data_IF_303875860588
#
_entry.id   IF_303875860588
#
_cell.length_a   1.000
_cell.length_b   1.000
_cell.length_c   1.000
_cell.angle_alpha   90.00
_cell.angle_beta   90.00
_cell.angle_gamma   90.00
#
_symmetry.space_group_name_H-M   'P 1'
#
loop_
_entity.id
_entity.type
_entity.pdbx_description
1 polymer ?
#
# COMPACT_ATOMS: atom_id res chain seq x y z
N UNK A 1 17.91 -71.82 -62.61
CA UNK A 1 17.07 -71.36 -63.15
C UNK A 1 15.74 -70.74 -62.34
N UNK A 2 15.55 -69.53 -61.93
CA UNK A 2 14.40 -69.34 -60.92
C UNK A 2 12.85 -69.88 -61.30
N UNK A 3 11.90 -70.12 -60.07
CA UNK A 3 10.86 -70.49 -60.13
C UNK A 3 10.06 -70.07 -59.18
N UNK A 4 8.75 -69.62 -59.30
CA UNK A 4 7.55 -69.53 -58.86
C UNK A 4 8.01 -68.27 -57.42
N UNK A 5 6.70 -67.52 -56.94
CA UNK A 5 5.32 -67.64 -57.22
C UNK A 5 4.47 -66.27 -56.84
N UNK A 6 3.63 -65.79 -57.09
CA UNK A 6 2.76 -64.64 -56.36
C UNK A 6 2.39 -65.13 -55.19
N UNK A 7 2.10 -63.83 -53.86
CA UNK A 7 0.98 -64.25 -52.63
C UNK A 7 0.91 -62.59 -52.49
N UNK A 8 -0.37 -62.13 -52.49
CA UNK A 8 -0.99 -60.86 -51.71
C UNK A 8 -0.66 -60.85 -50.04
N UNK A 9 -0.69 -59.63 -49.83
CA UNK A 9 -1.16 -59.24 -47.99
C UNK A 9 -0.42 -57.80 -48.17
N UNK A 10 -1.96 -57.72 -47.26
CA UNK A 10 -1.95 -55.81 -47.04
C UNK A 10 -0.95 -55.78 -45.74
N UNK A 11 -0.83 -53.93 -45.65
CA UNK A 11 -0.11 -54.26 -44.32
C UNK A 11 0.32 -52.29 -44.28
N UNK A 12 -0.12 -51.76 -43.87
CA UNK A 12 -0.53 -50.50 -43.33
C UNK A 12 0.62 -49.68 -42.97
N UNK A 13 -0.46 -48.08 -43.47
CA UNK A 13 0.50 -47.24 -43.44
C UNK A 13 0.21 -46.65 -41.79
N UNK A 14 1.79 -46.49 -41.68
CA UNK A 14 1.72 -45.78 -40.13
C UNK A 14 1.81 -44.47 -40.27
N UNK A 15 0.75 -43.58 -40.35
CA UNK A 15 0.70 -42.30 -39.85
C UNK A 15 1.16 -42.34 -38.76
N UNK A 16 3.09 -41.89 -38.66
CA UNK A 16 3.32 -41.11 -37.05
C UNK A 16 2.41 -40.07 -36.45
N UNK A 17 1.91 -39.98 -35.79
CA UNK A 17 0.97 -38.68 -34.93
C UNK A 17 2.22 -38.72 -34.23
N UNK A 18 2.77 -37.78 -34.81
CA UNK A 18 3.72 -36.41 -33.58
C UNK A 18 2.74 -35.49 -32.96
N UNK A 19 2.63 -36.46 -31.92
CA UNK A 19 2.10 -36.08 -30.33
C UNK A 19 3.44 -34.74 -30.18
N UNK A 20 3.15 -33.46 -30.53
CA UNK A 20 3.93 -32.66 -29.42
C UNK A 20 3.10 -32.68 -27.89
N UNK A 21 3.48 -33.06 -27.44
CA UNK A 21 3.28 -33.22 -26.02
C UNK A 21 4.06 -31.59 -25.36
N UNK A 22 3.00 -30.81 -25.34
CA UNK A 22 3.50 -29.63 -25.22
C UNK A 22 3.27 -29.89 -23.57
N UNK A 23 4.41 -29.42 -23.04
CA UNK A 23 4.98 -30.08 -21.61
C UNK A 23 3.99 -29.11 -20.76
N UNK A 24 2.62 -30.22 -20.20
CA UNK A 24 2.02 -29.49 -19.10
C UNK A 24 2.86 -28.62 -17.96
N UNK A 25 3.00 -27.79 -17.62
CA UNK A 25 3.72 -26.80 -17.07
C UNK A 25 2.89 -27.14 -15.50
N UNK A 26 3.73 -28.45 -14.92
CA UNK A 26 3.75 -28.79 -13.99
C UNK A 26 2.86 -27.87 -12.62
N UNK A 27 1.66 -27.99 -12.41
CA UNK A 27 1.55 -27.12 -10.74
C UNK A 27 2.63 -27.20 -9.58
N UNK A 28 3.29 -26.10 -8.87
CA UNK A 28 4.22 -26.84 -7.64
C UNK A 28 3.14 -27.02 -6.63
N UNK A 29 4.35 -27.92 -6.01
CA UNK A 29 3.38 -28.36 -4.51
C UNK A 29 2.93 -27.11 -3.63
N UNK A 30 3.56 -25.89 -3.69
CA UNK A 30 3.36 -24.83 -3.14
C UNK A 30 3.93 -23.56 -3.59
N UNK A 31 3.14 -22.32 -3.35
CA UNK A 31 3.70 -20.87 -3.69
C UNK A 31 4.24 -20.32 -2.60
N UNK A 32 5.73 -20.38 -2.72
CA UNK A 32 6.72 -19.70 -1.83
C UNK A 32 6.14 -17.95 -1.52
N UNK A 33 5.83 -17.64 -0.16
CA UNK A 33 5.62 -16.34 -0.41
C UNK A 33 6.34 -15.74 0.62
N UNK A 34 7.56 -14.71 0.22
CA UNK A 34 8.42 -13.84 0.96
C UNK A 34 7.81 -12.53 1.39
N UNK A 35 7.73 -12.46 2.76
CA UNK A 35 7.25 -11.03 2.75
C UNK A 35 7.99 -10.67 4.00
N UNK A 36 7.41 -9.34 4.03
CA UNK A 36 8.69 -8.16 4.65
C UNK A 36 7.21 -7.73 5.60
N UNK A 37 7.63 -6.95 6.95
CA UNK A 37 7.21 -6.33 7.61
C UNK A 37 7.91 -6.01 8.85
N UNK A 38 7.62 -5.02 9.71
CA UNK A 38 8.39 -4.15 11.18
C UNK A 38 7.66 -5.50 11.98
N UNK A 39 8.65 -6.22 12.47
CA UNK A 39 7.84 -7.20 13.71
C UNK A 39 8.80 -6.66 14.74
N UNK A 40 9.45 -6.06 14.93
CA UNK A 40 10.30 -5.59 16.05
C UNK A 40 10.65 -4.00 15.71
N UNK A 41 11.29 -3.19 16.88
CA UNK A 41 11.55 -1.82 16.91
C UNK A 41 9.90 -1.24 16.81
N UNK A 42 9.98 0.28 16.86
CA UNK A 42 9.16 1.46 17.12
C UNK A 42 8.49 1.12 15.91
N UNK A 43 8.78 0.91 14.93
CA UNK A 43 8.12 0.99 13.70
C UNK A 43 6.69 -0.73 14.03
N UNK A 44 7.03 -1.71 14.61
CA UNK A 44 6.51 -3.03 14.46
C UNK A 44 4.72 -2.44 15.02
N UNK A 45 4.50 -1.51 15.39
CA UNK A 45 2.70 -1.13 16.01
C UNK A 45 2.20 -1.37 14.45
N UNK A 46 2.50 -0.72 13.39
CA UNK A 46 2.27 -1.34 12.36
C UNK A 46 2.36 -2.02 11.66
N UNK A 47 3.43 -3.10 11.46
CA UNK A 47 3.67 -4.17 10.72
C UNK A 47 3.31 -5.69 11.37
N UNK A 48 3.13 -5.46 12.62
CA UNK A 48 2.63 -6.78 13.70
C UNK A 48 0.96 -6.68 13.02
N UNK A 49 0.33 -5.71 13.24
CA UNK A 49 -1.09 -6.25 12.85
C UNK A 49 -1.18 -6.62 11.35
N UNK A 50 -0.41 -5.98 10.66
CA UNK A 50 -0.24 -6.54 8.81
C UNK A 50 0.45 -8.27 9.10
N UNK A 51 1.20 -8.08 9.61
CA UNK A 51 1.26 -9.49 9.61
C UNK A 51 0.57 -10.70 10.08
N UNK A 52 -0.23 -10.41 12.08
CA UNK A 52 -1.31 -11.21 12.22
C UNK A 52 -2.37 -10.87 10.57
N UNK A 53 -3.03 -9.98 10.03
CA UNK A 53 -3.74 -10.25 8.77
C UNK A 53 -3.56 -10.70 7.77
N UNK A 54 -2.02 -10.68 7.22
CA UNK A 54 -1.66 -11.76 6.36
C UNK A 54 -2.00 -13.41 6.95
N UNK A 55 -1.48 -13.71 7.93
CA UNK A 55 -1.33 -15.16 8.67
C UNK A 55 -3.01 -15.44 8.70
N UNK A 56 -4.04 -14.84 8.98
CA UNK A 56 -5.47 -15.17 9.26
C UNK A 56 -5.96 -15.37 8.00
N UNK A 57 -5.43 -14.40 6.90
CA UNK A 57 -6.00 -14.73 5.23
C UNK A 57 -5.48 -15.64 4.80
N UNK A 58 -4.13 -15.96 4.65
CA UNK A 58 -3.76 -17.41 4.16
C UNK A 58 -4.02 -18.82 4.67
N UNK A 59 -4.47 -18.65 5.95
CA UNK A 59 -5.09 -19.61 6.89
C UNK A 59 -6.18 -20.12 6.01
N UNK A 60 -6.93 -19.21 5.81
CA UNK A 60 -8.29 -19.43 5.50
C UNK A 60 -8.26 -19.24 3.97
N UNK A 61 -7.69 -19.13 3.25
CA UNK A 61 -7.30 -19.08 1.94
C UNK A 61 -7.16 -20.33 1.16
N UNK A 62 -5.44 -21.03 2.63
CA UNK A 62 -5.48 -22.37 2.02
C UNK A 62 -6.46 -23.12 2.61
N UNK A 63 -7.34 -22.95 3.81
CA UNK A 63 -8.54 -24.20 3.96
C UNK A 63 -9.62 -24.31 3.20
N UNK A 64 -9.64 -22.61 2.16
CA UNK A 64 -10.91 -22.94 0.71
C UNK A 64 -10.24 -23.16 -0.04
N UNK A 65 -8.99 -24.18 -0.63
CA UNK A 65 -8.56 -25.06 -1.44
C UNK A 65 -6.77 -24.24 -1.75
N UNK A 66 -6.93 -22.70 -1.99
CA UNK A 66 -5.84 -22.41 -2.49
C UNK A 66 -5.71 -21.95 -3.71
N UNK A 67 -4.74 -21.65 -4.83
CA UNK A 67 -5.09 -21.37 -6.02
C UNK A 67 -4.80 -22.69 -6.85
N UNK A 68 -5.66 -22.89 -7.37
CA UNK A 68 -6.32 -24.13 -8.17
C UNK A 68 -5.84 -25.44 -7.34
N UNK A 69 -5.82 -25.55 -5.91
CA UNK A 69 -5.35 -26.78 -5.65
C UNK A 69 -3.74 -26.07 -4.61
N UNK A 70 -2.88 -25.10 -5.24
CA UNK A 70 -1.71 -24.77 -4.70
C UNK A 70 -1.84 -24.03 -3.29
N UNK A 71 -0.87 -24.58 -2.14
CA UNK A 71 -1.17 -23.67 -1.22
C UNK A 71 0.02 -22.70 -0.51
N UNK A 72 -0.37 -21.36 -0.17
CA UNK A 72 0.49 -20.83 0.03
C UNK A 72 1.20 -20.93 1.20
N UNK A 73 3.00 -21.14 0.99
CA UNK A 73 3.35 -20.85 2.85
C UNK A 73 4.44 -19.91 2.68
N UNK A 74 3.86 -19.18 3.51
CA UNK A 74 4.88 -17.67 4.13
C UNK A 74 6.43 -17.95 4.34
N UNK A 75 7.29 -16.88 4.43
CA UNK A 75 8.29 -16.58 5.01
C UNK A 75 8.40 -15.22 5.59
N UNK A 76 8.79 -14.87 6.83
CA UNK A 76 8.63 -13.28 7.07
C UNK A 76 10.26 -13.30 7.53
N UNK A 77 9.85 -11.76 6.84
CA UNK A 77 11.81 -11.09 6.80
C UNK A 77 11.01 -9.69 7.98
N UNK A 78 11.71 -9.68 8.87
CA UNK A 78 11.52 -8.82 9.70
C UNK A 78 12.38 -7.24 9.69
N UNK A 79 11.68 -6.19 8.84
CA UNK A 79 12.41 -5.15 8.62
C UNK A 79 12.89 -4.19 9.59
N UNK A 80 12.89 -4.33 10.74
CA UNK A 80 12.95 -3.77 11.97
C UNK A 80 14.46 -4.39 12.74
N UNK A 81 15.36 -5.03 11.67
CA UNK A 81 16.48 -5.66 11.59
C UNK A 81 17.13 -4.91 11.23
N UNK A 82 16.96 -3.72 10.34
CA UNK A 82 17.41 -2.57 9.48
C UNK A 82 17.86 -3.12 7.72
N UNK A 83 18.31 -2.22 7.04
CA UNK A 83 18.14 -2.10 5.64
C UNK A 83 19.26 -3.46 5.20
N UNK A 84 20.05 -3.52 5.52
CA UNK A 84 21.36 -4.70 5.33
C UNK A 84 20.86 -6.12 5.65
N UNK A 85 20.32 -6.68 6.62
CA UNK A 85 19.87 -8.10 7.01
C UNK A 85 18.39 -7.95 6.15
N UNK A 86 17.76 -7.25 6.28
CA UNK A 86 16.37 -7.35 5.36
C UNK A 86 16.67 -7.13 3.47
N UNK A 87 17.77 -6.84 2.91
CA UNK A 87 18.13 -6.98 1.53
C UNK A 87 19.20 -8.63 1.17
N UNK A 88 19.75 -9.03 2.62
CA UNK A 88 20.29 -9.93 2.76
C UNK A 88 19.35 -11.28 2.86
N UNK A 89 18.49 -11.58 3.70
CA UNK A 89 17.44 -12.40 3.67
C UNK A 89 16.51 -12.10 2.59
N UNK A 90 16.10 -11.12 2.18
CA UNK A 90 15.49 -11.10 0.83
C UNK A 90 16.18 -11.43 -0.44
N UNK A 91 17.00 -11.83 -0.53
CA UNK A 91 18.64 -12.28 -1.67
C UNK A 91 18.54 -13.70 -1.27
N UNK A 92 18.38 -14.26 0.60
CA UNK A 92 18.42 -15.81 0.32
C UNK A 92 17.39 -16.73 -0.07
N UNK A 93 16.06 -15.74 0.21
CA UNK A 93 14.72 -16.06 0.56
C UNK A 93 14.33 -16.00 -1.44
N UNK A 94 14.82 -15.35 -2.48
CA UNK A 94 14.89 -15.26 -3.85
C UNK A 94 15.49 -16.26 -4.54
N UNK A 95 16.70 -16.49 -3.48
CA UNK A 95 17.57 -17.48 -4.12
C UNK A 95 16.97 -19.00 -3.86
N UNK A 96 15.95 -19.63 -2.75
CA UNK A 96 15.62 -20.77 -2.38
C UNK A 96 14.99 -21.54 -3.59
N UNK A 97 14.94 -22.90 -3.92
CA UNK A 97 14.59 -23.83 -4.93
C UNK A 97 12.96 -23.74 -5.04
N UNK A 98 12.20 -23.36 -5.92
CA UNK A 98 10.75 -23.41 -5.96
C UNK A 98 10.22 -22.42 -6.37
N UNK A 99 9.04 -22.27 -7.20
CA UNK A 99 7.97 -21.14 -6.97
C UNK A 99 7.57 -20.02 -6.11
N UNK A 100 7.96 -18.74 -6.33
CA UNK A 100 8.14 -18.10 -5.46
C UNK A 100 7.33 -16.79 -5.76
N UNK A 101 6.67 -15.34 -4.96
CA UNK A 101 6.08 -14.55 -5.47
C UNK A 101 6.67 -13.74 -3.98
N UNK A 102 7.34 -12.28 -3.98
CA UNK A 102 7.19 -11.28 -2.77
C UNK A 102 6.70 -10.44 -2.75
N UNK A 103 6.26 -9.99 -0.98
CA UNK A 103 5.29 -8.98 -0.78
C UNK A 103 6.53 -8.23 0.20
N UNK A 104 6.49 -6.87 -0.45
CA UNK A 104 7.84 -6.48 0.95
C UNK A 104 7.69 -4.61 -0.18
N UNK A 105 7.73 -3.81 0.65
CA UNK A 105 7.83 -3.68 2.28
C UNK A 105 7.02 -2.46 2.97
N UNK A 106 7.42 -2.15 3.98
CA UNK A 106 6.61 -0.80 4.59
C UNK A 106 7.58 0.27 4.47
N UNK A 107 8.92 0.32 4.56
CA UNK A 107 9.69 1.15 3.93
C UNK A 107 10.11 2.11 3.02
N UNK A 108 9.77 3.14 2.98
CA UNK A 108 10.29 3.85 1.62
C UNK A 108 11.39 3.32 1.07
N UNK A 109 12.31 3.56 1.89
CA UNK A 109 13.65 3.45 1.57
C UNK A 109 14.21 2.17 1.57
N UNK A 110 13.89 1.12 2.09
CA UNK A 110 13.89 -0.34 1.50
C UNK A 110 13.25 -0.74 -0.13
N UNK A 111 12.33 -0.05 -0.07
CA UNK A 111 11.74 -0.69 -1.24
C UNK A 111 12.63 -0.07 -2.48
N UNK A 112 13.21 1.29 -2.31
CA UNK A 112 13.88 2.21 -3.33
C UNK A 112 15.53 1.13 -3.69
N UNK A 113 15.97 0.38 -2.36
CA UNK A 113 17.14 -0.39 -2.54
C UNK A 113 16.33 -1.32 -3.11
N UNK A 114 15.28 -2.34 -2.64
CA UNK A 114 14.49 -3.11 -3.12
C UNK A 114 14.07 -3.85 -4.43
N UNK A 115 13.63 -2.89 -5.40
CA UNK A 115 13.24 -2.85 -6.78
C UNK A 115 14.01 -3.06 -7.56
N UNK A 116 15.41 -2.53 -7.64
CA UNK A 116 16.35 -3.03 -8.89
C UNK A 116 16.68 -4.14 -8.47
N UNK A 117 16.80 -4.67 -7.43
CA UNK A 117 17.62 -6.36 -6.79
C UNK A 117 16.06 -6.93 -7.08
N UNK A 118 14.90 -6.87 -7.04
CA UNK A 118 13.85 -7.67 -7.37
C UNK A 118 14.18 -7.71 -8.97
N UNK A 119 14.47 -6.66 -10.06
CA UNK A 119 14.14 -6.89 -11.11
C UNK A 119 15.22 -7.30 -11.88
N UNK A 120 16.30 -7.32 -11.14
CA UNK A 120 17.91 -8.44 -11.48
C UNK A 120 17.41 -9.53 -11.35
N UNK A 121 16.98 -9.76 -10.55
CA UNK A 121 16.99 -11.59 -10.09
C UNK A 121 15.60 -11.97 -10.55
N UNK A 122 14.86 -11.13 -11.56
CA UNK A 122 13.74 -11.49 -12.24
C UNK A 122 12.56 -12.21 -11.32
N UNK A 123 12.44 -11.65 -9.92
CA UNK A 123 11.18 -12.21 -8.84
C UNK A 123 10.22 -11.33 -9.16
N UNK A 124 8.94 -11.26 -9.52
CA UNK A 124 7.93 -11.04 -9.15
C UNK A 124 7.94 -10.30 -7.44
N UNK A 125 7.91 -9.09 -7.51
CA UNK A 125 7.74 -8.15 -6.44
C UNK A 125 6.71 -7.12 -5.95
N UNK A 126 5.46 -8.04 -5.31
CA UNK A 126 4.51 -6.67 -4.98
C UNK A 126 5.27 -5.64 -3.53
N UNK A 127 5.44 -4.42 -4.24
CA UNK A 127 5.27 -3.40 -3.36
C UNK A 127 4.03 -3.02 -2.24
N UNK A 128 3.86 -3.82 -1.19
CA UNK A 128 2.47 -3.95 -0.79
C UNK A 128 2.07 -2.86 0.27
N UNK A 129 3.47 -1.47 0.88
CA UNK A 129 2.60 -0.58 1.60
C UNK A 129 3.65 0.75 1.39
N UNK A 130 4.92 0.51 1.18
CA UNK A 130 5.77 1.80 0.78
C UNK A 130 5.50 2.45 -0.60
N UNK A 131 4.87 3.94 -0.25
CA UNK A 131 4.43 4.93 -1.00
C UNK A 131 5.36 5.96 -1.49
N UNK A 132 6.72 5.90 -1.31
CA UNK A 132 7.52 6.23 -2.30
C UNK A 132 7.26 6.49 -3.82
N UNK A 133 6.83 7.72 -4.38
CA UNK A 133 6.41 8.06 -6.07
C UNK A 133 7.25 7.80 -6.70
N UNK A 134 9.14 7.90 -6.21
CA UNK A 134 10.11 7.72 -6.57
C UNK A 134 10.38 6.36 -7.10
N UNK A 135 9.97 5.23 -6.45
CA UNK A 135 10.42 3.35 -6.21
C UNK A 135 9.92 3.37 -8.07
N UNK A 136 8.68 3.62 -8.47
CA UNK A 136 8.22 3.10 -10.23
C UNK A 136 8.66 4.52 -10.77
N UNK A 137 8.49 5.61 -10.17
CA UNK A 137 9.43 6.45 -11.48
C UNK A 137 10.69 6.45 -12.06
N UNK A 138 11.86 5.79 -10.99
CA UNK A 138 12.99 5.72 -11.49
C UNK A 138 13.38 5.05 -12.70
N UNK A 139 12.93 3.90 -12.71
CA UNK A 139 12.75 2.98 -14.05
C UNK A 139 11.58 2.50 -14.02
N UNK A 140 11.67 1.83 -15.50
CA UNK A 140 10.21 0.98 -15.66
C UNK A 140 10.72 -0.52 -15.44
N UNK A 141 10.11 -1.03 -14.59
CA UNK A 141 10.65 -2.34 -13.42
C UNK A 141 9.21 -3.36 -14.74
N UNK A 142 10.29 -4.57 -14.88
CA UNK A 142 9.45 -6.11 -15.56
C UNK A 142 8.79 -6.61 -14.05
N UNK A 143 9.18 -6.65 -12.98
CA UNK A 143 9.01 -7.52 -12.06
C UNK A 143 8.17 -7.07 -11.16
N UNK A 144 8.53 -5.83 -10.52
CA UNK A 144 8.29 -4.40 -9.85
C UNK A 144 6.51 -4.00 -9.89
N UNK A 145 5.97 -4.18 -8.79
CA UNK A 145 4.33 -3.66 -8.76
C UNK A 145 3.91 -3.21 -7.27
N UNK A 146 3.33 -2.18 -7.70
CA UNK A 146 2.52 -1.33 -6.15
C UNK A 146 0.93 -1.55 -6.20
N UNK A 147 0.79 -2.57 -5.40
CA UNK A 147 -0.91 -2.76 -5.14
C UNK A 147 -1.72 -1.38 -4.54
N UNK A 148 -0.82 -0.98 -3.62
CA UNK A 148 -1.11 0.73 -2.99
C UNK A 148 -1.66 1.49 -3.58
N UNK A 149 -1.83 2.80 -3.21
CA UNK A 149 -1.51 4.10 -3.80
C UNK A 149 -0.10 4.27 -3.42
N UNK A 150 -0.04 5.36 -3.99
CA UNK A 150 1.52 6.47 -4.20
C UNK A 150 1.84 7.99 -2.97
N UNK A 151 2.57 8.23 -2.77
CA UNK A 151 2.72 9.81 -2.23
C UNK A 151 1.89 10.62 -2.62
N UNK A 152 2.07 10.54 -4.21
CA UNK A 152 1.44 11.64 -4.94
C UNK A 152 -0.19 11.71 -4.80
N UNK A 153 -1.00 10.35 -4.74
CA UNK A 153 -2.18 10.24 -4.51
C UNK A 153 -2.71 10.87 -3.33
N UNK A 154 -1.86 10.05 -2.02
CA UNK A 154 -2.09 10.58 -0.59
C UNK A 154 -1.85 12.31 -0.73
N UNK A 155 -1.06 12.25 -1.20
CA UNK A 155 -0.42 14.53 -0.63
C UNK A 155 -1.22 15.13 -1.23
N UNK A 156 -2.05 14.62 -2.57
CA UNK A 156 -2.56 15.51 -3.63
C UNK A 156 -4.18 15.70 -2.76
N UNK A 157 -4.13 14.17 -2.47
CA UNK A 157 -5.48 14.48 -1.63
C UNK A 157 -5.73 15.06 0.11
N UNK A 158 -4.43 14.78 0.60
CA UNK A 158 -4.66 15.76 1.90
C UNK A 158 -4.27 17.44 1.80
N UNK A 159 -3.88 17.82 0.76
CA UNK A 159 -3.69 19.17 0.18
C UNK A 159 -5.42 19.72 -0.11
N UNK A 160 -5.77 18.86 -0.95
CA UNK A 160 -7.36 18.96 -1.48
C UNK A 160 -8.16 19.48 -0.33
N UNK A 161 -8.26 18.11 0.50
CA UNK A 161 -9.09 18.24 1.87
C UNK A 161 -8.20 19.30 2.89
N UNK A 162 -7.14 19.05 3.06
CA UNK A 162 -7.04 20.79 3.95
C UNK A 162 -7.52 22.31 3.22
N UNK A 163 -7.27 22.62 1.69
CA UNK A 163 -8.14 23.42 1.58
C UNK A 163 -9.38 23.75 1.26
N UNK A 164 -10.30 22.41 1.19
CA UNK A 164 -11.54 21.98 1.39
C UNK A 164 -12.12 22.43 2.95
N UNK A 165 -11.60 21.73 3.79
CA UNK A 165 -11.47 22.02 5.16
C UNK A 165 -11.45 23.47 5.97
N UNK A 166 -10.15 24.02 5.87
CA UNK A 166 -9.33 24.92 6.24
C UNK A 166 -8.81 26.23 5.49
N UNK A 167 -9.58 26.65 4.36
CA UNK A 167 -8.92 27.26 3.14
C UNK A 167 -8.25 28.84 3.69
N UNK A 168 -8.56 29.66 5.21
CA UNK A 168 -7.99 30.41 5.18
C UNK A 168 -6.42 30.72 5.94
N UNK A 169 -5.93 29.47 6.13
CA UNK A 169 -4.77 29.31 6.66
C UNK A 169 -3.72 30.33 5.84
N UNK A 170 -3.03 30.66 6.57
CA UNK A 170 -1.69 31.15 6.18
C UNK A 170 -0.37 30.58 6.11
N UNK A 171 -0.16 29.98 7.58
CA UNK A 171 1.38 29.75 7.29
C UNK A 171 1.38 28.03 7.75
N UNK A 172 2.20 27.35 7.25
CA UNK A 172 2.36 25.89 7.55
C UNK A 172 3.55 25.58 8.15
N UNK A 173 3.90 24.43 9.23
CA UNK A 173 5.10 23.31 9.48
C UNK A 173 4.84 22.02 9.07
N UNK A 174 5.71 21.75 9.01
CA UNK A 174 5.94 20.17 9.06
C UNK A 174 6.58 19.84 9.57
N UNK A 175 6.52 18.28 10.36
CA UNK A 175 7.22 17.58 11.02
C UNK A 175 6.92 16.16 10.49
N UNK A 176 8.18 15.38 9.87
CA UNK A 176 8.14 14.29 9.12
C UNK A 176 9.49 13.16 9.71
N UNK A 177 9.62 11.93 9.60
CA UNK A 177 11.20 11.33 9.80
C UNK A 177 12.04 11.55 8.71
N UNK A 178 12.78 11.87 8.83
CA UNK A 178 14.55 12.17 8.22
C UNK A 178 14.46 10.91 7.20
N UNK A 179 13.71 10.26 6.45
CA UNK A 179 14.01 9.19 5.52
C UNK A 179 13.25 9.40 4.41
N UNK A 180 13.62 8.86 3.10
CA UNK A 180 12.78 8.41 2.20
C UNK A 180 11.20 9.47 1.95
N UNK A 181 10.32 8.53 3.00
CA UNK A 181 9.02 8.95 3.11
C UNK A 181 8.77 10.15 3.42
N UNK A 182 9.50 10.53 4.82
CA UNK A 182 8.88 11.66 5.40
C UNK A 182 9.70 13.09 4.43
N UNK A 183 10.45 12.90 3.37
CA UNK A 183 11.07 14.18 2.39
C UNK A 183 10.27 13.85 1.10
N UNK A 184 10.24 12.63 0.57
CA UNK A 184 9.21 12.42 -0.44
C UNK A 184 7.56 13.23 -0.29
N UNK A 185 7.24 12.44 0.49
CA UNK A 185 5.51 12.73 0.86
C UNK A 185 5.72 14.39 0.77
N UNK A 186 6.62 15.21 1.68
CA UNK A 186 6.64 16.72 1.77
C UNK A 186 7.03 17.23 0.46
N UNK A 187 7.74 16.74 -0.31
CA UNK A 187 7.91 17.45 -1.73
C UNK A 187 6.84 17.42 -2.34
N UNK A 188 6.13 16.04 -2.55
CA UNK A 188 4.56 16.44 -3.35
C UNK A 188 3.88 17.30 -2.43
N UNK A 189 3.22 17.15 -1.29
CA UNK A 189 3.00 18.37 -0.37
C UNK A 189 3.22 19.71 -0.63
N UNK A 190 4.22 19.57 -0.72
CA UNK A 190 4.88 21.18 -0.71
C UNK A 190 4.27 21.95 -2.40
N UNK A 191 5.12 21.16 -2.84
CA UNK A 191 4.43 21.58 -4.59
C UNK A 191 3.28 21.78 -5.07
N UNK A 192 2.39 20.86 -4.48
CA UNK A 192 1.05 20.78 -4.52
C UNK A 192 0.15 22.00 -3.85
N UNK A 193 0.98 22.04 -2.82
CA UNK A 193 0.07 23.25 -2.16
C UNK A 193 0.64 24.63 -2.80
N UNK A 194 1.69 24.62 -3.72
CA UNK A 194 2.17 25.91 -4.36
C UNK A 194 1.43 25.70 -5.30
N UNK A 195 1.06 24.89 -5.93
CA UNK A 195 0.36 25.12 -7.38
C UNK A 195 -1.38 25.73 -6.94
N UNK A 196 -2.05 25.09 -6.06
CA UNK A 196 -3.41 25.53 -5.37
C UNK A 196 -3.45 26.98 -4.73
N UNK A 197 -2.27 27.30 -3.94
CA UNK A 197 -2.00 28.09 -2.93
C UNK A 197 -1.11 28.80 -2.29
N UNK A 198 -0.14 29.55 -3.39
CA UNK A 198 0.87 30.00 -3.54
C UNK A 198 1.07 31.01 -2.36
N UNK A 199 0.26 31.62 -1.93
CA UNK A 199 0.28 32.92 -1.16
C UNK A 199 0.60 31.96 0.72
N UNK A 200 1.11 31.07 0.82
CA UNK A 200 1.19 30.21 2.38
C UNK A 200 2.57 29.82 2.40
N UNK A 201 2.82 30.95 3.85
CA UNK A 201 4.23 30.55 3.99
C UNK A 201 4.34 29.29 5.17
N UNK A 202 5.74 28.82 4.85
CA UNK A 202 6.17 27.36 5.05
C UNK A 202 7.03 27.95 6.29
N UNK A 203 6.94 27.44 7.08
CA UNK A 203 7.44 28.41 9.19
C UNK A 203 8.44 27.62 9.41
N UNK A 204 7.95 26.59 9.23
CA UNK A 204 9.14 25.32 9.47
C UNK A 204 9.01 24.25 8.65
N UNK A 205 10.49 23.36 8.50
CA UNK A 205 10.23 21.99 8.22
C UNK A 205 11.02 21.54 8.95
N UNK A 206 10.97 20.44 9.93
CA UNK A 206 11.72 19.66 10.42
C UNK A 206 11.48 18.22 10.56
N UNK A 207 12.84 17.66 10.41
CA UNK A 207 13.21 16.05 10.25
C UNK A 207 13.53 15.78 11.23
N UNK A 208 12.92 15.48 12.10
CA UNK A 208 14.05 14.42 13.55
C UNK A 208 14.01 13.24 12.44
N UNK A 209 14.88 12.20 13.01
CA UNK A 209 15.21 10.94 12.71
C UNK A 209 14.47 9.66 12.93
N UNK A 210 14.21 8.65 11.95
CA UNK A 210 13.66 7.81 12.02
C UNK A 210 13.98 6.93 13.60
N UNK A 211 12.55 6.76 14.04
CA UNK A 211 12.83 5.77 15.39
C UNK A 211 13.05 7.11 16.93
N UNK A 212 13.41 8.89 16.56
CA UNK A 212 13.38 9.32 17.34
C UNK A 212 12.36 9.42 18.50
N UNK A 213 13.26 8.72 19.97
CA UNK A 213 12.64 8.53 21.12
C UNK A 213 11.88 10.33 21.64
N UNK A 214 12.24 11.17 21.53
CA UNK A 214 12.04 12.30 21.93
C UNK A 214 11.86 13.35 20.44
N UNK A 215 10.88 13.79 20.62
CA UNK A 215 10.38 15.53 19.95
C UNK A 215 10.15 16.90 20.44
N UNK A 216 10.56 17.07 22.09
CA UNK A 216 10.42 17.68 22.39
C UNK A 216 11.32 19.03 22.15
N UNK A 217 11.95 18.83 21.12
CA UNK A 217 12.42 20.06 20.35
C UNK A 217 11.73 21.17 19.15
N UNK A 218 11.36 19.61 18.41
CA UNK A 218 9.90 20.09 17.31
C UNK A 218 8.98 20.69 17.83
N UNK A 219 8.23 20.30 18.91
CA UNK A 219 6.85 20.64 19.56
C UNK A 219 7.72 22.06 20.52
N UNK A 220 8.38 22.29 21.08
CA UNK A 220 9.08 23.70 21.71
C UNK A 220 8.88 24.38 19.96
N UNK A 221 9.41 24.30 18.98
CA UNK A 221 9.93 25.11 17.86
C UNK A 221 8.37 25.91 17.29
N UNK A 222 7.62 24.59 17.15
CA UNK A 222 5.90 24.37 16.64
C UNK A 222 5.32 25.43 17.86
N UNK A 223 5.73 25.23 19.02
CA UNK A 223 4.43 26.41 20.31
C UNK A 223 5.19 27.75 19.57
N UNK A 224 6.73 27.65 19.53
CA UNK A 224 7.05 29.65 18.94
C UNK A 224 6.36 30.06 17.78
N UNK A 225 6.09 29.30 16.91
CA UNK A 225 6.39 29.94 15.47
C UNK A 225 4.45 29.86 15.56
N UNK A 226 3.74 28.90 15.78
CA UNK A 226 2.25 29.48 16.13
C UNK A 226 2.14 29.14 14.80
N UNK A 227 1.81 28.03 14.24
CA UNK A 227 1.36 28.14 12.72
C UNK A 227 -0.15 27.48 12.59
N UNK A 228 -0.82 27.73 11.33
CA UNK A 228 -1.79 27.59 11.68
C UNK A 228 -2.53 26.16 10.96
N UNK A 229 -1.76 25.87 10.68
CA UNK A 229 -1.36 24.45 10.18
C UNK A 229 -0.10 23.35 10.68
N UNK A 230 -0.28 22.50 10.97
CA UNK A 230 0.87 21.16 10.94
C UNK A 230 0.55 20.03 10.64
N UNK A 231 1.24 20.02 9.38
CA UNK A 231 1.37 18.66 8.55
C UNK A 231 2.08 17.83 9.45
N UNK A 232 1.97 16.35 9.40
CA UNK A 232 2.35 15.47 9.79
C UNK A 232 2.44 13.94 9.30
N UNK A 233 3.31 13.41 8.25
CA UNK A 233 3.05 11.95 7.52
C UNK A 233 3.89 11.10 8.37
N UNK A 234 4.33 11.64 9.47
CA UNK A 234 5.23 10.26 10.08
C UNK A 234 4.11 9.04 10.90
N UNK A 235 4.81 7.93 10.81
CA UNK A 235 4.11 6.95 11.46
C UNK A 235 4.52 5.84 11.99
N UNK A 236 3.58 5.22 12.50
CA UNK A 236 4.51 4.47 13.41
C UNK A 236 4.02 4.91 15.06
N UNK A 237 5.49 4.28 15.78
CA UNK A 237 5.72 5.08 17.25
C UNK A 237 6.24 6.21 17.36
N UNK A 238 6.68 6.43 16.18
CA UNK A 238 6.92 8.40 15.91
C UNK A 238 6.02 8.98 16.17
N UNK A 239 4.96 9.13 15.58
CA UNK A 239 3.89 9.58 15.13
C UNK A 239 3.27 9.63 16.75
N UNK A 240 3.10 8.31 17.10
CA UNK A 240 2.75 8.26 18.23
C UNK A 240 3.51 9.06 19.62
N UNK A 241 4.46 8.91 19.72
CA UNK A 241 5.32 9.94 20.57
C UNK A 241 5.57 11.76 20.31
N UNK A 242 5.43 11.59 18.80
CA UNK A 242 5.38 12.71 18.58
C UNK A 242 3.64 13.80 19.49
N UNK A 243 2.78 13.31 18.82
CA UNK A 243 1.34 13.73 19.15
C UNK A 243 1.16 13.58 20.76
N UNK A 244 1.45 12.53 21.32
CA UNK A 244 1.41 12.39 22.89
C UNK A 244 2.52 13.70 23.11
N UNK A 245 3.50 14.10 23.12
CA UNK A 245 4.21 15.46 23.61
C UNK A 245 3.70 16.61 23.38
N UNK A 246 2.88 16.73 21.66
CA UNK A 246 1.88 17.89 20.97
C UNK A 246 1.17 18.24 21.90
N UNK A 247 0.02 17.25 21.75
CA UNK A 247 -0.92 16.70 22.92
C UNK A 247 -1.13 17.44 24.50
N UNK A 248 0.04 16.83 25.08
CA UNK A 248 0.57 17.50 26.26
C UNK A 248 0.70 19.01 26.69
N UNK A 249 1.32 19.19 25.76
CA UNK A 249 1.71 20.61 25.84
C UNK A 249 1.04 21.90 24.56
N UNK A 250 -0.49 21.02 24.36
CA UNK A 250 -1.80 21.74 23.73
C UNK A 250 -1.43 22.01 22.70
N UNK A 251 -0.54 22.03 21.75
CA UNK A 251 -0.33 22.18 19.94
C UNK A 251 -1.47 21.84 19.55
N UNK A 252 -2.26 20.72 19.63
CA UNK A 252 -3.18 20.08 18.87
C UNK A 252 -4.62 21.28 19.10
N UNK A 253 -4.52 21.57 20.05
CA UNK A 253 -5.44 22.77 20.20
C UNK A 253 -5.15 24.16 19.47
N UNK A 254 -4.26 24.51 19.57
CA UNK A 254 -3.39 26.42 18.84
C UNK A 254 -3.65 25.38 17.10
N UNK A 255 -2.96 24.46 16.80
CA UNK A 255 -2.64 24.48 15.26
C UNK A 255 -3.58 23.49 14.77
N UNK A 256 -4.20 23.64 13.07
CA UNK A 256 -4.66 22.48 12.86
C UNK A 256 -4.18 20.93 12.21
N UNK A 257 -3.89 20.10 13.15
CA UNK A 257 -3.35 18.75 12.42
C UNK A 257 -3.76 18.38 11.30
N UNK A 258 -2.97 18.19 10.38
CA UNK A 258 -3.03 17.23 9.23
C UNK A 258 -2.32 15.89 9.19
N UNK A 259 -2.83 14.86 9.31
CA UNK A 259 -2.06 13.76 9.48
C UNK A 259 -2.63 12.27 8.69
N UNK A 260 -2.04 12.61 7.52
CA UNK A 260 -2.28 11.49 6.92
C UNK A 260 -2.33 10.12 6.70
N UNK A 261 -1.38 9.55 8.13
CA UNK A 261 -1.22 7.96 8.42
C UNK A 261 -1.68 7.77 9.53
N UNK A 262 -2.60 9.31 10.22
CA UNK A 262 -2.86 8.89 11.89
C UNK A 262 -4.13 7.71 11.93
N UNK A 263 -5.22 7.17 11.20
CA UNK A 263 -5.93 5.94 11.52
C UNK A 263 -5.05 4.98 12.19
N UNK A 264 -3.78 4.32 11.58
CA UNK A 264 -3.17 3.73 12.82
C UNK A 264 -2.62 4.03 14.08
N UNK A 265 -3.21 4.88 13.97
CA UNK A 265 -2.47 5.70 15.77
C UNK A 265 -3.79 5.83 16.70
N UNK A 266 -4.98 6.01 16.21
CA UNK A 266 -6.18 7.01 16.51
C UNK A 266 -6.17 5.95 18.19
N UNK A 267 -6.46 4.70 17.87
CA UNK A 267 -6.44 3.55 18.85
C UNK A 267 -5.80 3.63 20.06
N UNK A 268 -4.58 3.78 19.78
CA UNK A 268 -3.20 3.89 20.77
C UNK A 268 -3.34 5.25 21.71
N UNK A 269 -3.58 6.18 20.76
CA UNK A 269 -3.66 7.94 21.24
C UNK A 269 -4.86 8.28 22.16
N UNK A 270 -5.93 7.54 21.53
CA UNK A 270 -6.95 7.62 22.39
C UNK A 270 -7.34 9.75 22.68
N UNK A 271 -7.58 10.23 23.86
CA UNK A 271 -7.90 11.39 24.13
C UNK A 271 -6.62 12.38 23.69
N UNK A 272 -5.45 11.84 23.65
CA UNK A 272 -4.31 12.59 22.74
C UNK A 272 -4.62 13.26 21.68
N UNK A 273 -5.36 12.68 20.94
CA UNK A 273 -5.73 13.52 19.47
C UNK A 273 -7.41 14.06 19.94
N UNK A 274 -7.19 15.09 19.85
CA UNK A 274 -8.78 16.19 20.28
C UNK A 274 -9.60 15.18 18.93
N UNK A 275 -10.88 15.79 19.18
CA UNK A 275 -11.84 16.47 17.73
C UNK A 275 -11.09 17.39 16.99
N UNK A 276 -12.08 17.50 15.76
CA UNK A 276 -10.69 18.35 14.35
C UNK A 276 -9.93 18.57 14.20
N UNK A 277 -9.16 17.08 13.65
CA UNK A 277 -7.76 16.82 13.50
C UNK A 277 -7.73 16.21 11.91
N UNK A 278 -7.47 16.50 11.01
CA UNK A 278 -7.85 15.92 9.57
C UNK A 278 -6.91 14.88 9.37
N UNK A 279 -7.67 13.55 9.38
CA UNK A 279 -6.86 12.36 9.13
C UNK A 279 -7.07 11.74 7.76
N UNK A 280 -6.25 10.84 7.49
CA UNK A 280 -5.91 10.14 6.33
C UNK A 280 -5.67 9.03 6.43
N UNK A 281 -5.94 7.90 5.13
CA UNK A 281 -5.96 6.32 5.59
C UNK A 281 -5.20 5.85 4.99
N UNK A 282 -4.46 6.64 3.66
CA UNK A 282 -2.95 6.24 2.83
C UNK A 282 -4.14 4.94 2.16
N UNK A 283 -4.97 5.60 1.07
CA UNK A 283 -5.87 4.69 0.14
C UNK A 283 -7.16 5.04 1.21
N UNK A 284 -8.21 4.32 1.09
CA UNK A 284 -9.50 4.21 1.74
C UNK A 284 -10.04 3.00 2.04
N UNK A 285 -8.80 2.26 3.08
CA UNK A 285 -9.76 1.29 4.43
C UNK A 285 -9.35 1.96 5.39
N UNK A 286 -11.02 2.00 5.94
CA UNK A 286 -11.63 2.64 7.24
C UNK A 286 -12.53 1.04 7.71
N UNK A 287 -12.00 1.18 8.83
CA UNK A 287 -14.01 0.18 9.50
C UNK A 287 -14.85 0.59 10.05
N UNK A 288 -14.87 1.61 9.72
CA UNK A 288 -16.11 2.37 9.86
C UNK A 288 -16.90 3.73 8.20
N UNK A 289 -16.02 3.24 7.37
CA UNK A 289 -16.51 3.51 5.88
C UNK A 289 -17.90 3.21 6.14
N UNK A 290 -18.95 4.74 5.95
CA UNK A 290 -20.11 3.93 5.78
C UNK A 290 -21.10 3.29 4.33
N UNK A 291 -19.86 3.13 3.64
CA UNK A 291 -20.48 2.37 1.87
C UNK A 291 -19.93 0.85 2.01
N UNK A 292 -19.11 0.18 3.18
CA UNK A 292 -18.07 -0.51 2.96
C UNK A 292 -18.24 -1.39 4.59
N UNK A 293 -18.75 -0.29 5.48
CA UNK A 293 -18.82 -1.43 7.09
C UNK A 293 -19.51 -2.31 7.33
N UNK A 294 -20.83 -2.13 6.65
CA UNK A 294 -21.88 -3.25 6.44
C UNK A 294 -21.81 -4.53 5.05
N UNK A 295 -20.69 -4.24 4.35
CA UNK A 295 -20.02 -4.69 3.20
C UNK A 295 -20.21 -6.68 4.16
N UNK A 296 -20.64 -7.62 3.54
CA UNK A 296 -20.30 -8.87 4.46
C UNK A 296 -18.95 -9.37 4.76
N UNK A 297 -17.96 -8.67 3.30
CA UNK A 297 -16.90 -9.34 3.37
C UNK A 297 -16.08 -8.77 4.22
N UNK A 298 -16.25 -7.29 4.17
CA UNK A 298 -15.02 -6.35 4.87
C UNK A 298 -15.38 -6.32 6.40
N UNK A 299 -16.71 -6.77 6.67
CA UNK A 299 -17.61 -6.85 8.53
C UNK A 299 -17.15 -7.83 8.71
N UNK A 300 -17.01 -8.93 8.06
CA UNK A 300 -16.71 -10.31 8.35
C UNK A 300 -15.14 -10.41 8.86
N UNK A 301 -14.40 -9.80 7.74
CA UNK A 301 -12.78 -9.49 8.08
C UNK A 301 -12.69 -8.37 9.46
N UNK A 302 -12.95 -7.36 9.26
CA UNK A 302 -13.13 -6.61 10.73
C UNK A 302 -13.60 -6.69 11.95
N UNK A 303 -14.60 -7.76 12.18
CA UNK A 303 -15.03 -8.49 12.95
C UNK A 303 -13.86 -9.61 13.45
N UNK A 304 -13.24 -10.51 12.45
CA UNK A 304 -12.50 -11.49 12.73
C UNK A 304 -10.97 -10.98 13.21
N UNK A 305 -10.55 -10.03 12.66
CA UNK A 305 -9.28 -9.31 12.98
C UNK A 305 -9.38 -8.82 14.34
N UNK A 306 -10.37 -7.88 14.77
CA UNK A 306 -10.72 -7.65 16.15
C UNK A 306 -11.03 -8.36 17.29
N UNK A 307 -11.15 -9.52 16.76
CA UNK A 307 -11.84 -10.69 18.27
C UNK A 307 -10.19 -10.95 18.27
N UNK A 308 -9.44 -11.29 17.12
CA UNK A 308 -7.95 -12.03 16.97
C UNK A 308 -6.94 -11.04 17.94
N UNK A 309 -6.63 -9.58 17.77
CA UNK A 309 -5.89 -8.84 18.05
C UNK A 309 -6.49 -7.71 19.02
N UNK A 310 -8.06 -7.21 19.26
CA UNK A 310 -8.54 -6.67 20.19
C UNK A 310 -8.60 -5.03 19.19
N UNK A 311 -7.96 -5.20 18.41
CA UNK A 311 -7.76 -3.38 17.52
C UNK A 311 -8.60 -3.80 16.92
N UNK A 312 -9.01 -2.52 15.63
CA UNK A 312 -9.72 -2.41 14.39
C UNK A 312 -8.17 -2.15 13.58
N UNK A 313 -8.23 -2.46 12.04
CA UNK A 313 -7.37 -2.68 10.67
C UNK A 313 -7.20 -1.50 11.03
N UNK A 314 -6.31 -1.34 10.23
CA UNK A 314 -5.20 -0.03 9.99
C UNK A 314 -5.04 0.14 8.70
N UNK A 315 -4.91 1.05 8.15
CA UNK A 315 -4.05 1.01 6.34
C UNK A 315 -2.99 0.54 6.26
N UNK A 316 -2.31 -0.15 7.03
CA UNK A 316 -1.49 -1.30 6.45
C UNK A 316 -2.08 -2.60 6.87
N UNK A 317 -2.92 -3.13 7.71
CA UNK A 317 -3.70 -4.35 7.44
C UNK A 317 -4.43 -4.38 5.79
N UNK A 318 -5.49 -3.41 6.33
CA UNK A 318 -6.25 -3.20 4.08
C UNK A 318 -4.83 -3.22 3.36
N UNK A 319 -3.91 -2.51 3.34
CA UNK A 319 -3.38 -2.86 2.07
C UNK A 319 -2.37 -4.21 2.19
N UNK A 320 -1.96 -4.98 3.04
CA UNK A 320 -1.58 -6.55 3.01
C UNK A 320 -2.45 -7.23 2.55
N UNK A 321 -3.89 -7.21 2.89
CA UNK A 321 -5.01 -8.19 2.77
C UNK A 321 -5.10 -7.43 1.00
N UNK A 322 -5.26 -6.14 0.58
CA UNK A 322 -5.26 -6.09 -0.97
C UNK A 322 -3.90 -6.70 -1.69
N UNK A 323 -2.64 -6.73 -1.04
CA UNK A 323 -1.46 -7.57 -1.75
C UNK A 323 -1.55 -8.83 -2.05
N UNK A 324 -2.18 -9.38 -0.71
CA UNK A 324 -2.53 -10.89 -1.01
C UNK A 324 -3.55 -11.19 -2.27
N UNK A 325 -4.84 -10.28 -2.39
CA UNK A 325 -5.52 -10.23 -2.96
C UNK A 325 -5.16 -10.09 -4.64
N UNK A 326 -4.74 -9.37 -4.71
CA UNK A 326 -4.13 -8.70 -6.07
C UNK A 326 -2.94 -9.98 -6.59
N UNK A 327 -2.49 -10.73 -5.29
CA UNK A 327 -1.27 -11.63 -6.00
C UNK A 327 -2.22 -12.95 -6.29
N UNK A 328 -2.80 -13.49 -5.70
CA UNK A 328 -3.83 -14.62 -6.00
C UNK A 328 -4.99 -14.20 -6.72
N UNK A 329 -5.05 -13.20 -6.89
CA UNK A 329 -5.99 -12.72 -8.42
C UNK A 329 -5.86 -12.66 -9.41
N UNK A 330 -4.48 -12.14 -9.41
CA UNK A 330 -3.43 -12.57 -10.51
C UNK A 330 -2.97 -13.61 -11.18
N UNK A 331 -2.56 -14.63 -10.12
CA UNK A 331 -2.01 -16.12 -10.47
C UNK A 331 -3.42 -16.56 -11.15
N UNK A 332 -4.81 -16.41 -10.84
CA UNK A 332 -5.70 -17.27 -10.86
C UNK A 332 -6.35 -16.62 -12.50
N UNK A 333 -5.78 -15.10 -12.70
CA UNK A 333 -6.69 -14.92 -13.87
C UNK A 333 -5.38 -15.53 -14.93
N UNK A 334 -3.98 -15.33 -14.93
CA UNK A 334 -3.32 -15.99 -15.28
C UNK A 334 -3.15 -17.30 -15.86
N UNK A 335 -3.72 -18.24 -14.83
CA UNK A 335 -3.68 -19.89 -15.03
C UNK A 335 -4.88 -19.55 -15.92
N UNK A 336 -6.22 -18.86 -15.92
CA UNK A 336 -7.16 -19.31 -16.78
C UNK A 336 -6.65 -18.77 -18.41
N UNK A 337 -5.90 -17.71 -18.11
CA UNK A 337 -5.71 -17.43 -19.59
C UNK A 337 -4.56 -17.77 -20.35
N UNK A 338 -3.70 -18.75 -19.56
CA UNK A 338 -2.40 -20.09 -19.63
C UNK A 338 -3.31 -21.50 -19.67
N UNK A 339 -4.44 -21.70 -20.36
CA UNK A 339 -5.21 -23.09 -20.63
C UNK A 339 -5.41 -23.96 -18.92
N UNK A 340 -5.03 -23.58 -18.20
CA UNK A 340 -4.90 -23.51 -16.46
C UNK A 340 -3.51 -24.14 -16.51
N UNK A 341 -2.39 -23.94 -17.12
CA UNK A 341 -1.28 -24.15 -16.32
C UNK A 341 -0.52 -22.83 -15.66
N UNK A 342 0.47 -23.46 -14.86
CA UNK A 342 0.82 -22.67 -13.67
C UNK A 342 1.65 -21.37 -14.63
N UNK A 343 1.39 -20.36 -14.55
CA UNK A 343 2.39 -19.46 -14.92
C UNK A 343 3.34 -19.19 -14.70
N UNK A 344 4.34 -18.53 -15.78
CA UNK A 344 5.90 -18.34 -15.47
C UNK A 344 5.93 -16.95 -15.19
N UNK A 345 6.79 -16.42 -14.31
CA UNK A 345 7.19 -14.48 -13.82
C UNK A 345 6.65 -14.23 -14.50
N UNK A 346 6.98 -14.24 -15.91
CA UNK A 346 6.69 -13.52 -16.99
C UNK A 346 5.32 -13.04 -17.18
N UNK A 347 4.39 -14.28 -17.06
CA UNK A 347 2.81 -14.40 -17.61
C UNK A 347 2.16 -13.55 -16.59
N UNK A 348 2.60 -13.86 -15.12
CA UNK A 348 1.81 -13.41 -14.00
C UNK A 348 2.78 -11.93 -14.02
N UNK A 349 3.67 -11.48 -14.47
CA UNK A 349 3.86 -9.90 -14.55
C UNK A 349 3.10 -9.03 -15.78
N UNK A 350 2.63 -9.89 -16.55
CA UNK A 350 1.64 -9.65 -17.64
C UNK A 350 0.43 -9.01 -17.28
N UNK A 351 0.15 -9.97 -16.63
CA UNK A 351 -1.23 -10.40 -16.20
C UNK A 351 -1.32 -9.01 -14.72
N UNK A 352 -0.61 -9.42 -13.93
CA UNK A 352 -0.46 -7.95 -13.16
C UNK A 352 -0.56 -6.44 -13.76
N UNK A 353 -0.39 -6.45 -14.57
CA UNK A 353 -0.22 -4.73 -15.35
C UNK A 353 -1.84 -4.46 -16.11
N UNK A 354 -2.45 -5.49 -16.01
CA UNK A 354 -4.30 -5.04 -16.86
C UNK A 354 -5.04 -5.71 -15.34
N UNK A 355 -4.71 -6.33 -14.18
CA UNK A 355 -5.59 -6.75 -13.12
C UNK A 355 -6.29 -5.75 -12.58
N UNK A 356 -7.62 -5.72 -12.22
CA UNK A 356 -8.67 -5.00 -11.16
C UNK A 356 -8.97 -6.22 -10.35
N UNK A 357 -9.20 -5.78 -9.19
CA UNK A 357 -9.28 -6.39 -8.20
C UNK A 357 -9.75 -5.36 -7.40
N UNK A 358 -10.25 -5.91 -6.03
CA UNK A 358 -11.05 -5.45 -4.74
C UNK A 358 -10.33 -5.96 -3.76
N UNK A 359 -9.76 -4.82 -2.68
CA UNK A 359 -9.73 -5.22 -1.46
C UNK A 359 -10.39 -5.38 -0.60
N UNK A 360 -10.04 -4.68 0.47
CA UNK A 360 -12.13 -4.58 1.81
C UNK A 360 -12.44 -3.76 1.62
N UNK A 361 -12.34 -2.49 0.34
CA UNK A 361 -13.22 -1.22 0.23
C UNK A 361 -13.71 -1.44 -1.33
N UNK A 362 -13.14 -0.52 -2.43
CA UNK A 362 -13.73 -0.07 -3.63
C UNK A 362 -12.83 -0.37 -4.12
N UNK A 363 -12.94 -0.66 -5.48
CA UNK A 363 -12.15 -1.26 -6.35
C UNK A 363 -10.79 -0.90 -7.00
N UNK A 364 -9.86 -1.34 -7.48
CA UNK A 364 -8.52 -1.33 -7.53
C UNK A 364 -8.34 -1.48 -8.97
N UNK A 365 -7.47 -0.52 -9.75
CA UNK A 365 -6.88 -0.91 -10.94
C UNK A 365 -5.28 -0.99 -11.30
N UNK A 366 -4.94 -1.90 -11.76
CA UNK A 366 -2.96 -1.69 -11.79
C UNK A 366 -3.11 -0.98 -13.06
N UNK A 367 -2.12 -0.29 -13.17
CA UNK A 367 -1.56 0.57 -14.83
C UNK A 367 -0.82 -0.25 -15.23
N UNK A 368 -0.07 -0.01 -16.19
CA UNK A 368 0.89 -0.56 -16.95
C UNK A 368 2.59 0.09 -16.59
N UNK A 369 2.37 0.88 -15.91
CA UNK A 369 3.75 1.55 -15.24
C UNK A 369 3.77 0.47 -13.73
N UNK A 370 3.50 -0.90 -13.46
CA UNK A 370 2.35 -1.26 -12.19
C UNK A 370 2.41 -0.64 -10.97
N UNK A 371 1.81 0.44 -11.51
CA UNK A 371 1.14 1.16 -9.96
C UNK A 371 -0.57 0.76 -10.00
N UNK A 372 -0.40 0.49 -9.00
CA UNK A 372 -2.58 0.77 -8.68
C UNK A 372 -2.92 2.04 -8.34
N UNK A 373 -3.91 2.46 -9.00
CA UNK A 373 -4.89 3.50 -8.76
C UNK A 373 -5.63 3.29 -7.55
N UNK A 374 -5.50 3.56 -6.42
CA UNK A 374 -6.42 3.84 -5.27
C UNK A 374 -6.52 4.99 -5.00
N UNK A 375 -7.90 4.95 -4.90
CA UNK A 375 -8.59 6.60 -4.60
C UNK A 375 -8.02 6.77 -2.79
N UNK A 376 -8.45 8.15 -1.90
CA UNK A 376 -8.00 8.74 -1.12
C UNK A 376 -9.31 8.94 -0.14
N UNK A 377 -9.13 8.12 1.31
CA UNK A 377 -10.34 8.89 1.81
C UNK A 377 -9.53 9.41 2.91
N UNK A 378 -10.29 10.72 3.16
CA UNK A 378 -10.04 11.57 4.12
C UNK A 378 -11.27 12.08 5.18
N UNK A 379 -11.22 12.38 6.40
CA UNK A 379 -12.05 13.07 7.00
C UNK A 379 -11.38 13.92 8.23
N UNK A 380 -12.39 14.31 9.57
CA UNK A 380 -12.30 14.77 10.51
C UNK A 380 -12.34 14.06 11.54
N UNK A 381 -11.66 14.34 12.91
CA UNK A 381 -11.48 13.46 13.93
C UNK A 381 -12.58 13.63 14.74
N UNK A 382 -13.90 13.17 15.24
CA UNK A 382 -14.75 13.16 16.55
C UNK A 382 -14.77 12.56 17.48
N UNK A 383 -15.07 12.88 18.83
CA UNK A 383 -15.83 11.79 19.65
C UNK A 383 -17.05 10.63 19.07
N UNK A 384 -16.72 9.75 19.80
CA UNK A 384 -18.07 8.46 19.69
C UNK A 384 -18.06 7.69 20.21
N UNK A 385 -19.00 8.03 21.60
CA UNK A 385 -19.32 7.46 23.22
C UNK A 385 -19.13 5.88 22.94
N UNK A 386 -19.63 5.33 22.14
CA UNK A 386 -18.84 4.14 21.52
C UNK A 386 -17.37 3.38 21.75
N UNK A 387 -16.82 4.29 21.46
CA UNK A 387 -15.58 4.36 21.22
C UNK A 387 -14.36 4.73 22.78
N UNK A 388 -13.26 4.13 23.11
CA UNK A 388 -12.07 5.10 24.06
C UNK A 388 -10.98 5.72 23.40
N UNK A 389 -11.37 5.81 21.85
CA UNK A 389 -10.65 6.36 20.92
C UNK A 389 -11.56 7.62 19.94
N UNK A 390 -10.77 8.73 19.69
CA UNK A 390 -11.70 9.39 18.07
C UNK A 390 -11.99 8.75 17.12
N UNK A 391 -13.17 8.45 16.49
CA UNK A 391 -13.17 7.79 14.74
C UNK A 391 -13.22 9.05 13.92
N UNK A 392 -13.05 8.90 12.58
CA UNK A 392 -13.27 10.08 11.64
C UNK A 392 -14.46 9.72 10.95
N UNK A 393 -15.17 10.94 11.11
CA UNK A 393 -16.15 11.43 10.13
C UNK A 393 -16.32 12.49 8.77
N UNK A 394 -17.31 12.84 8.78
CA UNK A 394 -17.34 13.92 7.81
C UNK A 394 -16.55 13.52 6.83
N UNK A 395 -15.56 12.28 5.99
CA UNK A 395 -16.01 11.78 5.31
C UNK A 395 -15.86 12.07 3.89
N UNK A 396 -14.68 12.37 3.52
CA UNK A 396 -14.38 12.35 1.48
C UNK A 396 -13.39 11.69 1.17
N UNK A 397 -14.01 11.30 -0.34
CA UNK A 397 -13.58 10.49 -1.19
C UNK A 397 -12.79 11.09 -2.20
N UNK A 398 -11.45 10.69 -2.60
CA UNK A 398 -11.19 11.49 -3.84
C UNK A 398 -9.96 10.66 -4.78
N UNK A 399 -11.15 9.96 -5.72
CA UNK A 399 -10.90 8.85 -6.68
C UNK A 399 -9.78 9.32 -7.17
N UNK A 400 -8.77 8.17 -7.71
CA UNK A 400 -7.59 7.97 -7.90
C UNK A 400 -7.23 8.50 -9.26
N UNK A 401 -8.03 8.50 -9.87
CA UNK A 401 -8.01 9.18 -11.61
C UNK A 401 -7.64 10.70 -11.61
N UNK A 402 -8.07 11.54 -10.36
CA UNK A 402 -7.88 13.10 -10.27
C UNK A 402 -6.56 13.46 -9.02
N UNK A 403 -6.62 12.46 -8.03
CA UNK A 403 -5.06 12.54 -7.57
C UNK A 403 -4.20 11.43 -8.12
N UNK A 404 -3.72 10.88 -8.83
CA UNK A 404 -2.67 10.46 -9.68
C UNK A 404 -2.34 11.24 -10.80
N UNK A 405 -0.81 11.01 -11.11
CA UNK A 405 -0.21 11.32 -12.09
C UNK A 405 -0.91 10.75 -13.36
N UNK A 406 -0.50 10.89 -14.80
CA UNK A 406 -1.03 10.38 -15.98
C UNK A 406 0.85 9.28 -15.70
N UNK A 407 0.60 8.55 -16.88
CA UNK A 407 1.37 7.57 -16.77
C UNK A 407 2.91 7.56 -17.45
N UNK A 408 4.33 7.85 -17.07
CA UNK A 408 5.31 8.34 -17.60
C UNK A 408 5.36 10.02 -17.49
N UNK A 409 4.65 10.45 -16.56
CA UNK A 409 5.04 11.82 -16.33
C UNK A 409 5.19 11.55 -14.21
N UNK A 410 6.63 12.66 -14.00
CA UNK A 410 7.06 12.58 -13.08
C UNK A 410 6.21 12.93 -11.93
N UNK A 411 5.89 12.53 -10.90
CA UNK A 411 4.99 13.19 -9.61
C UNK A 411 5.34 14.83 -9.41
N UNK A 412 6.83 15.32 -8.87
CA UNK A 412 6.93 16.70 -9.06
C UNK A 412 6.84 17.31 -10.28
N UNK A 413 6.83 17.18 -11.40
CA UNK A 413 6.37 17.91 -12.29
C UNK A 413 4.95 17.94 -12.72
N UNK A 414 4.12 16.97 -12.27
CA UNK A 414 2.68 16.59 -12.51
C UNK A 414 2.01 17.51 -11.71
N UNK A 415 2.54 17.49 -10.25
CA UNK A 415 2.01 18.63 -9.21
C UNK A 415 1.92 20.01 -9.40
N UNK A 416 3.25 20.37 -10.03
CA UNK A 416 3.29 21.69 -10.59
C UNK A 416 2.02 22.43 -11.42
N UNK A 417 1.98 21.75 -12.42
CA UNK A 417 0.39 21.74 -12.97
C UNK A 417 -1.09 22.01 -12.77
N UNK A 418 -1.61 21.51 -11.63
CA UNK A 418 -2.46 21.98 -11.05
C UNK A 418 -2.95 22.92 -10.79
N UNK A 419 -4.56 22.88 -11.32
CA UNK A 419 -5.09 24.41 -10.77
C UNK A 419 -6.05 24.27 -9.79
N UNK A 420 -6.85 25.41 -9.18
CA UNK A 420 -7.18 25.63 -8.00
C UNK A 420 -8.75 24.99 -8.39
N UNK A 421 -9.37 24.85 -9.64
CA UNK A 421 -10.46 24.21 -10.04
C UNK A 421 -10.65 22.79 -10.01
N UNK A 422 -9.52 22.04 -9.41
CA UNK A 422 -9.27 20.63 -9.11
C UNK A 422 -10.24 20.65 -7.32
N UNK A 423 -10.43 21.65 -6.53
CA UNK A 423 -10.84 21.67 -5.40
C UNK A 423 -12.56 22.01 -5.99
N UNK A 424 -13.17 21.70 -6.86
CA UNK A 424 -13.78 21.60 -7.29
C UNK A 424 -14.60 20.50 -8.28
N UNK A 425 -13.87 19.44 -8.27
CA UNK A 425 -14.16 18.50 -9.26
C UNK A 425 -15.26 17.66 -8.51
N UNK A 426 -16.38 17.37 -9.58
CA UNK A 426 -17.20 16.86 -8.94
C UNK A 426 -17.34 15.36 -8.65
N UNK A 427 -16.24 14.59 -9.00
CA UNK A 427 -16.08 13.66 -8.62
C UNK A 427 -15.01 13.13 -7.14
N UNK A 428 -14.71 14.25 -6.36
CA UNK A 428 -14.72 14.13 -4.93
C UNK A 428 -16.32 14.18 -4.55
N UNK A 429 -16.68 13.49 -3.55
CA UNK A 429 -17.48 12.68 -2.84
C UNK A 429 -17.48 13.02 -1.58
N UNK A 430 -18.36 13.59 -1.05
CA UNK A 430 -18.76 13.43 0.70
C UNK A 430 -19.49 11.77 0.97
N UNK A 431 -18.83 10.89 1.74
CA UNK A 431 -19.34 9.63 1.67
C UNK A 431 -20.29 9.65 3.07
N UNK A 432 -20.98 8.54 2.97
CA UNK A 432 -22.38 8.45 3.60
C UNK A 432 -22.98 9.21 3.82
N UNK A 433 -23.97 10.76 2.48
CA UNK A 433 -24.70 11.38 2.56
C UNK A 433 -25.58 11.13 1.21
#
# INVERSE_FOLDING_TARGET
MKSLARILGVGAALLALSATSIAQQSRPAELKLGMSTFMTGSASVLGAPAKVAADMWIEEFNAAGGIDGVKLRQTWIDEGQGAEKFLAEYRRLAQEPGEKLMLSAISSGYCNALAPVAEDLKIVNILWECSSEKVLEAQRYRYVFRTGPNGTMEMVAAVLHLLRTKPDFKTIAVVNQDYAWGRDSWEIFRLTLQALKPDVKIVAELFPKFGAPDFSSEVTRLQALRPDVVLSTAWGGDLDTFLRQASQRGLLKNSQFVLPLADSSLERLGDAVPPGVIVGFVGDGYFADPEFADDPETRAFVQKFKQRTGAYPNFAVYHMIQALKASTGAYKKALAENGGNWPTPDQLAATLRTLEYRGLSRPIRMREDGQALQGQLYGVTRKDSSQTFPVVGELSFYPADIVAPPVGQKSVDWVKTLKPELLQNSQIKRVGN
#
